data_IF_918105660176
#
_entry.id   IF_918105660176
#
_cell.length_a   1.000
_cell.length_b   1.000
_cell.length_c   1.000
_cell.angle_alpha   90.00
_cell.angle_beta   90.00
_cell.angle_gamma   90.00
#
_symmetry.space_group_name_H-M   'P 1'
#
loop_
_entity.id
_entity.type
_entity.pdbx_description
1 polymer ?
#
# COMPACT_ATOMS: atom_id res chain seq x y z
N UNK A 1 -24.49 0.50 -0.37
CA UNK A 1 -24.04 1.57 -0.93
C UNK A 1 -22.80 1.68 0.04
N UNK A 2 -21.65 2.47 -0.67
CA UNK A 2 -20.39 2.79 -0.42
C UNK A 2 -20.78 3.68 0.90
N UNK A 3 -20.03 4.32 1.68
CA UNK A 3 -19.74 5.60 2.53
C UNK A 3 -18.68 5.63 3.33
N UNK A 4 -17.72 4.28 2.85
CA UNK A 4 -16.30 5.45 2.98
C UNK A 4 -15.38 4.57 1.82
N UNK A 5 -14.55 5.24 0.95
CA UNK A 5 -13.37 4.59 0.47
C UNK A 5 -11.87 4.62 1.43
N UNK A 6 -11.10 3.56 1.55
CA UNK A 6 -10.36 3.59 1.73
C UNK A 6 -8.83 3.01 0.99
N UNK A 7 -7.97 3.66 0.83
CA UNK A 7 -6.80 3.59 -0.06
C UNK A 7 -5.78 2.91 0.87
N UNK A 8 -5.40 1.73 -0.12
CA UNK A 8 -3.79 1.60 0.38
C UNK A 8 -2.78 3.07 -0.03
N UNK A 9 -1.63 2.85 0.54
CA UNK A 9 -0.78 4.11 -0.02
C UNK A 9 0.41 3.80 -0.99
N UNK A 10 1.29 2.79 -0.74
CA UNK A 10 2.46 2.07 -1.33
C UNK A 10 2.14 1.45 -2.85
N UNK A 11 2.21 1.76 -3.72
CA UNK A 11 1.55 1.19 -4.68
C UNK A 11 0.37 1.34 -5.66
N UNK A 12 -0.53 2.24 -4.74
CA UNK A 12 -1.98 2.65 -4.70
C UNK A 12 -1.96 4.19 -5.45
N UNK A 13 -1.36 4.86 -4.31
CA UNK A 13 -1.60 6.46 -4.30
C UNK A 13 -0.27 6.58 -5.40
N UNK A 14 0.98 5.94 -5.02
CA UNK A 14 2.34 6.52 -4.86
C UNK A 14 3.04 5.11 -6.05
N UNK A 15 4.08 5.28 -6.90
CA UNK A 15 4.31 4.50 -7.64
C UNK A 15 5.66 4.25 -6.90
N UNK A 16 5.76 3.65 -5.17
CA UNK A 16 6.84 3.44 -4.44
C UNK A 16 7.42 1.96 -4.62
N UNK A 17 6.61 1.41 -4.65
CA UNK A 17 6.89 0.03 -4.56
C UNK A 17 8.04 -0.32 -5.18
N UNK A 18 8.72 -0.24 -6.64
CA UNK A 18 9.22 -0.97 -7.41
C UNK A 18 10.60 -0.05 -7.08
N UNK A 19 10.62 0.99 -6.42
CA UNK A 19 11.69 1.98 -6.14
C UNK A 19 11.82 0.95 -4.48
N UNK A 20 11.10 0.55 -3.64
CA UNK A 20 11.28 0.12 -2.77
C UNK A 20 12.09 -1.10 -2.85
N UNK A 21 11.49 -2.22 -3.70
CA UNK A 21 12.06 -3.44 -3.90
C UNK A 21 13.64 -3.40 -4.63
N UNK A 22 13.47 -2.93 -5.82
CA UNK A 22 15.17 -2.16 -5.82
C UNK A 22 16.41 -1.89 -5.00
N UNK A 23 15.71 -1.38 -3.98
CA UNK A 23 16.60 -0.43 -3.21
C UNK A 23 16.99 -1.85 -1.81
N UNK A 24 15.75 -2.56 -2.14
CA UNK A 24 15.92 -3.77 -1.05
C UNK A 24 16.94 -4.92 -1.06
N UNK A 25 16.88 -5.14 -2.64
CA UNK A 25 17.63 -6.18 -3.56
C UNK A 25 18.90 -5.27 -3.70
N UNK A 26 19.05 -4.37 -3.48
CA UNK A 26 20.68 -3.80 -3.66
C UNK A 26 21.45 -4.06 -2.50
N UNK A 27 20.72 -3.02 -1.12
CA UNK A 27 20.80 -3.44 -0.10
C UNK A 27 21.22 -4.76 0.28
N UNK A 28 20.59 -5.60 0.31
CA UNK A 28 20.63 -6.88 0.90
C UNK A 28 21.90 -7.74 -0.35
N UNK A 29 22.13 -7.21 -1.22
CA UNK A 29 23.21 -7.86 -2.33
C UNK A 29 24.59 -7.80 -1.64
N UNK A 30 24.80 -6.42 -1.16
CA UNK A 30 26.05 -6.03 -0.08
C UNK A 30 26.48 -7.11 0.96
N UNK A 31 25.11 -7.56 1.36
CA UNK A 31 25.19 -9.02 2.50
C UNK A 31 25.97 -10.31 1.85
N UNK A 32 25.67 -10.53 0.52
CA UNK A 32 25.95 -11.64 -0.09
C UNK A 32 24.60 -12.54 0.14
N UNK A 33 23.27 -11.40 -0.03
CA UNK A 33 21.81 -12.10 -0.09
C UNK A 33 21.47 -12.29 -1.79
N UNK A 34 21.44 -12.91 -3.09
CA UNK A 34 20.85 -12.66 -3.62
C UNK A 34 19.14 -13.18 -3.81
N UNK A 35 18.36 -11.94 -4.52
CA UNK A 35 17.28 -12.21 -4.70
C UNK A 35 16.77 -11.30 -5.60
N UNK A 36 15.55 -11.61 -6.57
CA UNK A 36 15.45 -10.25 -7.25
C UNK A 36 14.03 -9.84 -6.78
N UNK A 37 13.63 -9.12 -8.08
CA UNK A 37 12.19 -8.37 -8.06
C UNK A 37 11.00 -9.47 -7.57
N UNK A 38 10.93 -10.41 -8.51
CA UNK A 38 9.89 -11.39 -8.44
C UNK A 38 9.85 -12.24 -6.92
N UNK A 39 11.33 -12.21 -6.31
CA UNK A 39 11.04 -12.85 -4.78
C UNK A 39 10.38 -11.65 -4.03
N UNK A 40 11.09 -10.49 -4.13
CA UNK A 40 10.46 -9.50 -3.29
C UNK A 40 8.69 -9.10 -3.13
N UNK A 41 8.37 -9.10 -4.64
CA UNK A 41 6.71 -9.67 -5.12
C UNK A 41 6.39 -10.11 -4.47
N UNK A 42 6.44 -10.96 -4.42
CA UNK A 42 5.82 -12.53 -3.65
C UNK A 42 6.17 -12.71 -2.74
N UNK A 43 6.97 -12.09 -1.70
CA UNK A 43 7.42 -12.35 -0.49
C UNK A 43 7.49 -11.21 0.87
N UNK A 44 7.56 -9.75 -0.03
CA UNK A 44 7.44 -8.96 1.13
C UNK A 44 6.47 -7.80 0.41
N UNK A 45 5.93 -7.39 -0.54
CA UNK A 45 4.75 -6.39 -0.68
C UNK A 45 3.61 -6.82 -0.28
N UNK A 46 3.72 -5.68 0.31
CA UNK A 46 2.64 -5.17 1.16
C UNK A 46 2.44 -5.30 2.51
N UNK A 47 3.87 -5.68 3.34
CA UNK A 47 4.39 -6.29 4.27
C UNK A 47 4.69 -4.91 4.97
N UNK A 48 4.49 -4.54 6.65
CA UNK A 48 5.53 -3.41 7.04
C UNK A 48 7.02 -3.99 7.18
N UNK A 49 7.90 -2.40 7.16
CA UNK A 49 9.43 -3.19 7.17
C UNK A 49 10.05 -3.94 8.44
N UNK A 50 9.75 -3.58 9.26
CA UNK A 50 10.04 -4.95 10.95
C UNK A 50 10.15 -6.39 10.51
N UNK A 51 8.58 -6.57 9.66
CA UNK A 51 8.43 -8.03 9.36
C UNK A 51 9.00 -8.61 8.26
N UNK A 52 9.41 -7.63 7.11
CA UNK A 52 10.03 -8.30 6.23
C UNK A 52 11.69 -8.60 6.53
N UNK A 53 12.31 -7.30 7.33
CA UNK A 53 13.17 -7.83 8.24
C UNK A 53 13.10 -8.83 8.73
N UNK A 54 12.28 -9.06 9.83
CA UNK A 54 11.99 -10.41 10.33
C UNK A 54 12.49 -11.42 9.58
N UNK A 55 11.53 -11.52 8.96
CA UNK A 55 11.86 -12.90 7.69
C UNK A 55 13.17 -13.16 7.00
N UNK A 56 13.66 -12.03 6.44
CA UNK A 56 15.41 -11.87 5.77
C UNK A 56 16.10 -12.60 6.73
N UNK A 57 16.34 -11.93 8.12
CA UNK A 57 17.19 -12.55 9.16
C UNK A 57 16.47 -14.13 9.19
N UNK A 58 15.55 -14.39 9.26
CA UNK A 58 15.16 -16.00 9.53
C UNK A 58 15.35 -16.60 8.52
N UNK A 59 15.10 -16.61 7.07
CA UNK A 59 15.72 -17.04 5.70
C UNK A 59 17.15 -17.48 5.45
N UNK A 60 17.71 -15.98 5.32
CA UNK A 60 18.50 -15.96 4.86
C UNK A 60 19.97 -16.00 6.12
N UNK A 61 19.70 -16.34 7.66
CA UNK A 61 20.75 -16.05 8.73
C UNK A 61 21.36 -14.60 8.60
N UNK A 62 20.92 -13.89 8.32
CA UNK A 62 21.99 -12.56 8.15
C UNK A 62 21.73 -11.59 9.82
N UNK A 63 23.17 -11.75 10.20
CA UNK A 63 23.36 -10.63 11.00
C UNK A 63 23.54 -9.09 10.29
N UNK A 64 22.57 -8.21 10.23
CA UNK A 64 22.57 -7.56 9.86
C UNK A 64 23.06 -5.76 10.92
N UNK A 65 23.84 -5.31 10.51
CA UNK A 65 24.09 -4.44 11.32
C UNK A 65 23.42 -3.34 12.00
N UNK A 66 23.43 -2.73 13.60
CA UNK A 66 22.42 -2.21 14.13
C UNK A 66 21.82 -1.06 13.55
N UNK A 67 23.04 -0.46 12.85
CA UNK A 67 22.86 1.02 11.53
C UNK A 67 22.18 0.80 10.55
N UNK A 68 21.52 -0.72 10.40
CA UNK A 68 21.42 -1.13 8.67
C UNK A 68 20.07 -0.40 8.20
N UNK A 69 18.96 -0.68 9.42
CA UNK A 69 17.66 -0.06 9.09
C UNK A 69 17.67 1.76 8.93
N UNK A 70 18.16 2.13 9.75
CA UNK A 70 18.89 3.97 9.40
C UNK A 70 19.34 3.89 8.04
N UNK A 71 20.51 3.61 7.23
CA UNK A 71 20.97 3.38 6.46
C UNK A 71 20.06 3.39 5.16
N UNK A 72 19.17 2.25 5.15
CA UNK A 72 18.66 1.82 4.24
C UNK A 72 17.68 2.84 4.42
N UNK A 73 16.85 3.27 5.34
CA UNK A 73 16.09 4.19 5.27
C UNK A 73 16.44 5.36 4.60
N UNK A 74 17.86 6.08 4.76
CA UNK A 74 18.14 7.39 4.57
C UNK A 74 17.98 7.26 2.95
N UNK A 75 18.52 5.68 2.30
CA UNK A 75 18.94 5.41 1.07
C UNK A 75 18.06 5.17 0.12
N UNK A 76 16.93 4.76 0.69
CA UNK A 76 15.47 4.71 -0.11
C UNK A 76 14.87 5.99 0.05
N UNK A 77 15.21 6.76 1.29
CA UNK A 77 13.92 8.17 1.29
C UNK A 77 14.71 9.02 -0.04
N UNK A 78 16.34 9.12 0.07
CA UNK A 78 17.03 9.42 -1.24
C UNK A 78 16.61 9.07 -2.90
N UNK A 79 15.85 7.77 -2.42
CA UNK A 79 15.51 7.66 -4.32
C UNK A 79 14.37 7.79 -4.12
N UNK A 80 13.62 8.14 -3.14
CA UNK A 80 11.77 8.39 -3.81
C UNK A 80 12.16 10.07 -3.73
N UNK A 81 12.84 10.80 -3.26
CA UNK A 81 13.34 12.30 -3.68
C UNK A 81 13.78 12.45 -5.32
N UNK A 82 14.04 12.11 -5.58
CA UNK A 82 14.39 11.58 -6.98
C UNK A 82 13.31 10.78 -7.81
N UNK A 83 12.81 10.15 -7.97
CA UNK A 83 12.06 9.19 -8.36
C UNK A 83 10.33 8.58 -8.19
N UNK A 84 10.11 9.26 -7.47
CA UNK A 84 8.67 8.96 -6.56
C UNK A 84 7.83 9.65 -7.33
N UNK A 85 6.49 8.81 -8.28
CA UNK A 85 5.59 9.95 -8.67
C UNK A 85 4.52 9.21 -8.16
N UNK A 86 3.29 10.08 -8.15
CA UNK A 86 1.72 9.60 -7.66
C UNK A 86 1.64 9.09 -8.82
N UNK A 87 0.55 8.06 -8.85
CA UNK A 87 0.14 7.25 -9.64
C UNK A 87 -0.96 7.66 -10.86
N UNK A 88 -1.00 7.87 -11.76
CA UNK A 88 -1.52 8.54 -13.19
C UNK A 88 -3.20 8.69 -12.50
N UNK A 89 -3.66 10.01 -12.46
CA UNK A 89 -5.45 10.08 -12.74
C UNK A 89 -5.32 10.36 -10.97
N UNK A 90 -4.82 9.77 -10.11
CA UNK A 90 -5.20 9.46 -8.67
C UNK A 90 -5.75 11.12 -8.27
N UNK A 91 -4.90 12.04 -8.09
CA UNK A 91 -5.34 13.39 -8.00
C UNK A 91 -6.56 14.00 -8.58
N UNK A 92 -7.05 13.56 -9.32
CA UNK A 92 -8.06 14.00 -10.29
C UNK A 92 -9.07 12.72 -9.53
N UNK A 93 -9.01 11.67 -8.73
CA UNK A 93 -10.13 11.08 -8.09
C UNK A 93 -10.31 11.42 -6.66
N UNK A 94 -9.24 11.56 -6.36
CA UNK A 94 -9.38 12.25 -4.48
C UNK A 94 -9.92 13.80 -4.81
N UNK A 95 -10.36 14.60 -5.79
CA UNK A 95 -11.15 15.81 -5.57
C UNK A 95 -12.15 15.54 -5.86
N UNK A 96 -12.54 14.53 -7.10
CA UNK A 96 -13.81 14.08 -6.96
C UNK A 96 -14.67 13.13 -6.26
N UNK A 97 -14.23 12.30 -5.45
CA UNK A 97 -14.77 11.70 -4.95
C UNK A 97 -15.82 12.00 -3.89
N UNK A 98 -16.82 12.24 -4.14
CA UNK A 98 -18.31 12.42 -2.90
C UNK A 98 -18.18 11.79 -1.78
N UNK A 99 -17.53 10.45 -1.25
CA UNK A 99 -17.70 9.80 0.04
C UNK A 99 -16.53 10.09 0.72
N UNK A 100 -16.17 10.60 1.89
CA UNK A 100 -15.19 10.44 3.00
C UNK A 100 -14.18 9.82 2.67
N UNK A 101 -13.18 9.76 2.47
CA UNK A 101 -12.12 8.71 2.40
C UNK A 101 -10.74 8.88 3.06
N UNK A 102 -10.15 8.00 3.78
CA UNK A 102 -8.57 7.97 4.30
C UNK A 102 -7.80 7.22 3.81
N UNK A 103 -6.49 6.74 4.15
CA UNK A 103 -5.29 5.85 4.04
C UNK A 103 -4.90 5.34 4.96
N UNK A 104 -4.98 3.48 4.37
CA UNK A 104 -4.38 2.67 5.46
C UNK A 104 -3.11 2.23 4.68
N UNK A 105 -2.12 2.39 5.44
CA UNK A 105 -0.32 1.73 4.82
C UNK A 105 -0.14 0.59 5.84
N UNK A 106 0.57 0.20 5.24
CA UNK A 106 1.92 -0.96 5.89
C UNK A 106 3.39 -0.07 6.11
N UNK A 107 3.08 1.50 5.87
CA UNK A 107 4.28 1.54 5.74
C UNK A 107 4.32 3.14 7.34
N UNK A 108 5.69 3.12 8.04
CA UNK A 108 5.70 3.72 9.19
C UNK A 108 5.13 5.27 8.74
N UNK A 109 4.47 6.23 9.84
CA UNK A 109 4.34 7.50 9.86
C UNK A 109 5.22 8.18 9.45
N UNK A 110 6.34 8.42 9.68
CA UNK A 110 7.48 9.28 9.31
C UNK A 110 7.94 9.09 7.26
N UNK A 111 7.81 8.28 7.34
CA UNK A 111 7.82 7.64 5.89
C UNK A 111 6.48 7.70 4.80
N UNK A 112 5.31 7.41 5.28
CA UNK A 112 3.98 7.72 4.60
C UNK A 112 4.05 9.91 4.39
N UNK A 113 3.73 9.77 5.71
CA UNK A 113 3.88 11.50 5.79
C UNK A 113 5.39 12.34 4.42
N UNK A 114 6.23 11.79 4.60
CA UNK A 114 7.32 12.38 3.51
C UNK A 114 7.01 11.89 2.26
N UNK A 115 6.58 10.31 2.02
CA UNK A 115 6.34 9.80 0.67
C UNK A 115 5.28 11.24 -0.09
N UNK A 116 4.33 11.03 1.09
CA UNK A 116 2.89 11.93 0.37
C UNK A 116 3.26 13.36 0.46
N UNK A 117 4.58 14.04 0.99
CA UNK A 117 4.86 15.45 0.27
C UNK A 117 5.52 15.47 -0.80
N UNK A 118 6.34 14.45 -0.92
CA UNK A 118 7.10 14.71 -1.94
C UNK A 118 6.44 14.50 -3.82
N UNK A 119 4.78 13.91 -3.46
CA UNK A 119 3.83 13.81 -4.45
C UNK A 119 2.73 15.09 -4.33
N UNK A 120 3.53 15.92 -3.45
CA UNK A 120 1.93 17.18 -3.43
C UNK A 120 0.88 16.78 -2.64
N UNK A 121 0.85 15.66 -1.78
CA UNK A 121 -0.72 14.65 -0.98
C UNK A 121 -0.50 15.16 0.42
N UNK A 122 0.47 16.23 0.68
CA UNK A 122 0.91 16.78 2.52
C UNK A 122 -0.50 16.48 3.24
N UNK A 123 -0.98 17.20 2.51
CA UNK A 123 -2.34 17.52 3.58
C UNK A 123 -2.95 16.34 3.87
N UNK A 124 -2.91 15.23 3.23
CA UNK A 124 -3.66 14.11 3.48
C UNK A 124 -2.88 13.56 4.89
N UNK A 125 -1.37 13.68 4.69
CA UNK A 125 -0.69 13.05 5.64
C UNK A 125 -1.08 13.47 7.68
N UNK A 126 -2.16 13.86 7.31
CA UNK A 126 -2.74 14.34 8.85
C UNK A 126 -3.95 12.90 9.30
N UNK A 127 -4.67 13.52 9.67
CA UNK A 127 -6.27 12.85 10.27
C UNK A 127 -6.35 11.57 9.69
N UNK A 128 -6.31 12.04 7.82
CA UNK A 128 -6.79 10.93 6.93
C UNK A 128 -5.58 10.20 7.07
N UNK A 129 -4.79 9.73 7.86
CA UNK A 129 -3.62 8.96 7.43
C UNK A 129 -3.65 7.95 8.90
N UNK A 130 -3.57 6.89 8.29
CA UNK A 130 -3.95 5.21 9.29
C UNK A 130 -2.61 4.52 9.04
N UNK A 131 -1.77 3.97 9.57
CA UNK A 131 -0.78 3.39 9.50
C UNK A 131 -0.37 2.43 10.70
N UNK A 132 0.18 1.03 10.26
CA UNK A 132 0.19 -0.10 10.73
C UNK A 132 0.81 0.00 12.11
N UNK A 133 1.40 1.00 12.63
CA UNK A 133 1.68 1.14 13.96
C UNK A 133 0.75 1.77 15.12
N UNK A 134 -0.39 2.47 14.51
CA UNK A 134 -1.55 2.11 15.15
C UNK A 134 -2.46 0.83 15.57
N UNK A 135 -2.22 -0.34 14.70
CA UNK A 135 -2.49 -1.78 15.26
C UNK A 135 -1.98 -2.80 15.98
N UNK A 136 -2.08 -3.26 16.13
CA UNK A 136 -1.26 -4.58 16.92
C UNK A 136 -1.00 -5.42 16.36
N UNK A 137 -1.85 -6.24 15.17
CA UNK A 137 -1.53 -6.74 14.15
C UNK A 137 -1.79 -5.79 12.60
N UNK A 138 -0.88 -5.73 11.84
CA UNK A 138 -0.98 -5.39 9.99
C UNK A 138 -1.29 -6.20 9.45
N UNK A 139 -1.62 -5.43 8.06
CA UNK A 139 -1.59 -6.46 7.18
C UNK A 139 -1.17 -7.67 7.14
N UNK A 140 -1.57 -8.99 6.65
CA UNK A 140 -3.04 -9.49 6.29
C UNK A 140 -3.89 -9.30 7.25
N UNK A 141 -3.88 -8.57 8.60
CA UNK A 141 -4.80 -9.30 9.56
C UNK A 141 -5.56 -7.85 9.23
N UNK A 142 -6.92 -7.75 9.53
CA UNK A 142 -8.02 -6.84 9.33
C UNK A 142 -7.69 -5.37 9.92
N UNK A 143 -7.13 -5.62 10.83
CA UNK A 143 -6.97 -4.37 12.39
C UNK A 143 -6.88 -2.93 11.36
N UNK A 144 -6.29 -2.48 10.70
CA UNK A 144 -5.96 -1.42 10.28
C UNK A 144 -6.98 -0.85 9.10
N UNK A 145 -7.74 -1.72 8.69
CA UNK A 145 -9.29 -1.56 7.35
C UNK A 145 -10.31 -1.23 8.78
N UNK A 146 -10.55 -2.25 9.80
CA UNK A 146 -11.30 -1.62 11.17
C UNK A 146 -11.30 -0.76 12.02
N UNK A 147 -10.04 -0.43 12.04
CA UNK A 147 -9.86 0.91 12.45
C UNK A 147 -10.52 2.02 12.08
N UNK A 148 -9.79 1.92 10.28
CA UNK A 148 -10.36 3.23 9.50
C UNK A 148 -12.25 3.32 9.91
N UNK A 149 -12.41 2.16 9.36
CA UNK A 149 -14.13 2.01 9.14
C UNK A 149 -14.70 2.48 11.24
N UNK A 150 -13.93 2.24 11.99
CA UNK A 150 -14.34 2.32 13.49
C UNK A 150 -14.25 4.11 13.53
N UNK A 151 -13.26 5.02 13.35
CA UNK A 151 -12.84 5.86 13.16
C UNK A 151 -13.87 6.92 12.21
N UNK A 152 -14.32 6.64 11.22
CA UNK A 152 -14.92 7.43 10.41
C UNK A 152 -16.86 6.96 10.77
N UNK A 153 -16.66 6.20 11.77
CA UNK A 153 -18.43 5.67 11.92
C UNK A 153 -18.94 4.53 11.24
N UNK A 154 -18.40 4.04 9.87
CA UNK A 154 -19.05 3.18 9.25
C UNK A 154 -18.84 2.02 9.16
N UNK A 155 -20.24 1.16 8.75
CA UNK A 155 -20.05 -0.42 9.19
C UNK A 155 -19.23 -0.76 8.23
N UNK A 156 -17.69 -1.65 8.19
CA UNK A 156 -17.23 -2.66 7.26
C UNK A 156 -17.71 -3.16 6.05
N UNK A 157 -18.76 -3.20 6.03
CA UNK A 157 -19.82 -3.92 5.14
C UNK A 157 -19.94 -2.37 4.21
N UNK A 158 -19.66 -1.35 4.21
CA UNK A 158 -20.26 -0.55 3.34
C UNK A 158 -19.19 0.60 3.23
N UNK A 159 -17.68 0.02 3.39
CA UNK A 159 -16.91 0.64 3.06
C UNK A 159 -16.01 -0.34 1.83
N UNK A 160 -15.50 0.20 0.96
CA UNK A 160 -14.22 0.13 -0.43
C UNK A 160 -12.87 0.48 -0.07
N UNK A 161 -12.24 -1.18 0.19
CA UNK A 161 -10.92 -0.61 0.21
C UNK A 161 -10.26 -0.98 -1.48
N UNK A 162 -9.10 0.12 -1.53
CA UNK A 162 -8.44 0.03 -2.92
C UNK A 162 -7.20 -0.48 -3.01
N UNK A 163 -6.86 -1.38 -3.08
CA UNK A 163 -5.09 -1.93 -2.49
C UNK A 163 -4.26 -3.25 -3.90
N UNK A 164 -3.35 -2.94 -3.81
CA UNK A 164 -2.42 -3.82 -4.75
C UNK A 164 -2.40 -5.05 -4.20
N UNK A 165 -1.46 -4.90 -3.22
CA UNK A 165 -1.16 -6.41 -2.69
C UNK A 165 -2.02 -7.47 -2.22
N UNK A 166 -1.72 -8.85 -2.30
CA UNK A 166 -2.37 -9.83 -1.83
C UNK A 166 -2.52 -9.66 -0.57
N UNK A 167 -1.72 -9.46 0.31
CA UNK A 167 -1.98 -9.07 2.29
C UNK A 167 -3.20 -8.07 2.09
N UNK A 168 -3.24 -6.86 1.60
CA UNK A 168 -4.30 -6.08 1.99
C UNK A 168 -5.40 -6.54 1.57
N UNK A 169 -5.30 -7.42 -0.04
CA UNK A 169 -6.53 -7.83 -0.35
C UNK A 169 -7.00 -8.67 0.66
N UNK A 170 -6.25 -9.46 1.37
CA UNK A 170 -6.75 -10.60 2.75
C UNK A 170 -7.70 -10.02 3.50
N UNK A 171 -6.37 -8.98 3.80
CA UNK A 171 -7.00 -7.61 4.64
C UNK A 171 -8.10 -7.15 4.99
N UNK A 172 -8.88 -7.18 3.60
CA UNK A 172 -9.77 -6.02 3.75
C UNK A 172 -10.96 -6.97 3.46
N UNK A 173 -10.58 -8.48 2.74
CA UNK A 173 -11.77 -9.26 2.62
C UNK A 173 -11.53 -9.95 4.39
N UNK A 174 -10.99 -9.91 4.98
CA UNK A 174 -11.02 -10.43 6.30
C UNK A 174 -12.14 -9.63 7.56
N UNK A 175 -11.82 -8.31 6.82
CA UNK A 175 -12.32 -6.82 7.56
C UNK A 175 -13.73 -7.25 7.24
N UNK A 176 -14.50 -7.82 6.39
CA UNK A 176 -15.62 -8.32 5.86
C UNK A 176 -16.11 -6.76 4.46
N UNK A 177 -15.04 -5.88 4.17
CA UNK A 177 -14.74 -5.12 3.18
C UNK A 177 -14.86 -5.34 1.95
N UNK A 178 -15.76 -4.63 0.90
CA UNK A 178 -15.24 -4.39 -0.26
C UNK A 178 -14.11 -4.24 -0.89
N UNK A 179 -13.30 -4.79 -1.73
CA UNK A 179 -11.99 -5.14 -2.01
C UNK A 179 -12.15 -4.68 -3.69
N UNK A 180 -11.41 -3.25 -3.80
CA UNK A 180 -11.01 -3.64 -5.36
C UNK A 180 -9.93 -4.03 -5.65
N UNK A 181 -9.08 -4.28 -6.21
CA UNK A 181 -7.65 -4.50 -6.40
C UNK A 181 -7.59 -3.74 -8.18
N UNK A 182 -6.01 -2.35 -7.97
CA UNK A 182 -5.31 -1.87 -8.68
C UNK A 182 -4.62 -2.64 -8.81
N UNK A 183 -4.15 -2.77 -10.14
CA UNK A 183 -3.43 -3.86 -10.98
C UNK A 183 -2.23 -2.43 -12.08
N UNK A 184 -2.24 -1.16 -12.09
CA UNK A 184 -1.84 -0.48 -12.95
C UNK A 184 -0.24 0.31 -11.89
N UNK A 185 0.46 -0.52 -10.88
CA UNK A 185 1.64 0.05 -9.98
C UNK A 185 2.94 -1.06 -11.06
N UNK A 186 3.70 0.40 -11.34
CA UNK A 186 5.17 -0.39 -12.34
C UNK A 186 5.89 -1.58 -11.84
N UNK A 187 5.06 -2.01 -10.30
CA UNK A 187 5.65 -3.01 -9.73
C UNK A 187 4.94 -4.79 -9.72
N UNK A 188 4.63 -4.31 -10.51
CA UNK A 188 3.29 -5.94 -10.58
C UNK A 188 3.68 -6.65 -12.24
N UNK A 189 4.01 -7.98 -11.78
CA UNK A 189 4.21 -8.63 -12.77
C UNK A 189 3.28 -8.59 -14.46
N UNK A 190 3.37 -8.60 -15.35
CA UNK A 190 2.23 -8.30 -16.78
C UNK A 190 2.79 -9.90 -17.76
N UNK A 191 2.20 -10.71 -17.68
CA UNK A 191 0.62 -10.51 -16.80
C UNK A 191 0.65 -10.88 -15.58
N UNK A 192 -0.76 -10.51 -15.06
CA UNK A 192 -0.83 -10.82 -13.72
C UNK A 192 -1.03 -12.30 -13.44
N UNK A 193 -0.41 -12.60 -12.35
CA UNK A 193 -1.21 -14.11 -12.06
C UNK A 193 -2.46 -14.08 -11.14
N UNK A 194 -2.95 -15.48 -11.37
CA UNK A 194 -4.30 -15.07 -10.68
C UNK A 194 -3.96 -15.06 -9.00
N UNK A 195 -5.32 -14.41 -8.56
CA UNK A 195 -4.82 -14.75 -6.84
C UNK A 195 -5.49 -15.63 -6.29
N UNK A 196 -4.44 -16.03 -5.23
CA UNK A 196 -4.65 -17.16 -4.37
C UNK A 196 -6.20 -17.10 -3.64
N UNK A 197 -6.24 -18.03 -3.01
CA UNK A 197 -7.64 -18.35 -2.45
C UNK A 197 -7.24 -17.50 -0.69
N UNK A 198 -8.43 -16.53 -0.50
CA UNK A 198 -8.81 -15.35 0.62
C UNK A 198 -7.64 -14.49 -0.23
N UNK A 199 -7.30 -14.16 -0.98
CA UNK A 199 -6.86 -12.86 -1.76
C UNK A 199 -7.67 -12.44 -3.13
N UNK A 200 -8.60 -13.39 -3.28
CA UNK A 200 -9.50 -12.87 -4.51
C UNK A 200 -10.89 -11.51 -4.33
N UNK A 201 -10.45 -10.09 -4.93
CA UNK A 201 -10.91 -8.87 -4.74
C UNK A 201 -12.14 -8.59 -5.40
N UNK A 202 -13.30 -8.48 -5.25
CA UNK A 202 -14.29 -8.13 -6.14
C UNK A 202 -14.31 -7.81 -7.52
N UNK A 203 -13.11 -6.67 -7.37
CA UNK A 203 -12.96 -5.92 -8.99
C UNK A 203 -11.46 -6.18 -8.92
N UNK A 204 -11.01 -5.85 -10.52
CA UNK A 204 -9.80 -5.34 -10.57
C UNK A 204 -10.02 -4.02 -11.59
N UNK A 205 -8.88 -3.49 -11.55
CA UNK A 205 -8.83 -2.09 -12.91
C UNK A 205 -7.37 -1.84 -12.76
N UNK A 206 -6.88 -1.03 -13.35
CA UNK A 206 -5.22 -0.66 -14.18
C UNK A 206 -5.10 0.66 -14.35
N UNK A 207 -6.18 1.45 -14.06
CA UNK A 207 -6.13 2.78 -14.20
C UNK A 207 -7.25 3.34 -13.44
N UNK A 208 -6.91 4.61 -13.16
CA UNK A 208 -7.16 5.81 -12.11
C UNK A 208 -8.32 6.70 -13.18
N UNK A 209 -8.16 6.22 -14.39
CA UNK A 209 -8.72 7.04 -15.24
C UNK A 209 -10.11 6.55 -15.52
N UNK A 210 -10.53 4.83 -14.89
CA UNK A 210 -11.98 4.63 -15.28
C UNK A 210 -12.43 4.31 -14.11
N UNK A 211 -11.69 5.10 -12.75
CA UNK A 211 -12.12 4.36 -11.68
C UNK A 211 -13.91 4.77 -11.40
N UNK A 212 -14.19 6.20 -11.76
CA UNK A 212 -15.67 6.18 -11.52
C UNK A 212 -16.61 5.71 -12.40
N UNK A 213 -15.83 4.37 -13.45
CA UNK A 213 -16.92 4.04 -14.46
C UNK A 213 -16.97 2.53 -13.78
N UNK A 214 -16.29 2.28 -12.68
CA UNK A 214 -16.68 1.32 -12.06
C UNK A 214 -18.00 1.22 -10.81
N UNK A 215 -18.15 2.36 -9.90
CA UNK A 215 -19.27 2.72 -9.86
C UNK A 215 -19.04 4.72 -9.93
N UNK A 216 -20.02 4.95 -10.98
CA UNK A 216 -20.15 5.73 -10.89
C UNK A 216 -21.06 6.60 -9.62
N UNK A 217 -21.17 6.31 -8.65
CA UNK A 217 -22.04 7.10 -7.47
C UNK A 217 -20.78 7.66 -6.71
N UNK A 218 -19.93 6.81 -6.96
CA UNK A 218 -18.58 7.49 -5.86
C UNK A 218 -18.15 8.56 -6.19
N UNK A 219 -18.58 9.31 -7.45
CA UNK A 219 -18.05 10.62 -8.18
C UNK A 219 -18.91 11.54 -7.64
N UNK A 220 -18.33 12.79 -7.18
CA UNK A 220 -19.76 14.12 -7.00
C UNK A 220 -20.17 14.25 -8.00
N UNK A 221 -21.47 14.43 -8.00
CA UNK A 221 -22.74 15.19 -9.01
C UNK A 221 -22.26 16.94 -9.01
N UNK A 222 -21.79 17.20 -10.16
CA UNK A 222 -21.70 18.54 -10.80
C UNK A 222 -22.53 19.26 -10.71
#
# INVERSE_FOLDING_TARGET
>A
MIDLVIFDCDGVLIDSEIISARMLVAALAGFGVTIDLDYVARHFLGRSYPTVMQQIRAEFGLDLPPDFEDQYRARLMAAFATGLTIMPHVRSVLEQIDMPFCIATSSSPMRAAASLGLVGLSHLAGQKLFTATMVERGKPAPDLFLLCAEKHGTDPARCLVIEDSLNGIRAGNAAGMQVWRFTGGSHLPKPLADEPEGAKPDRRFDTFETFFCLDPRLRRRT
#
